data_IF_070512156311
#
_entry.id   IF_070512156311
#
_cell.length_a   1.000
_cell.length_b   1.000
_cell.length_c   1.000
_cell.angle_alpha   90.00
_cell.angle_beta   90.00
_cell.angle_gamma   90.00
#
_symmetry.space_group_name_H-M   'P 1'
#
loop_
_entity.id
_entity.type
_entity.pdbx_description
1 polymer ?
#
# COMPACT_ATOMS: atom_id res chain seq x y z
N UNK A 1 5.88 15.02 13.69
CA UNK A 1 6.48 15.21 12.96
C UNK A 1 6.16 14.37 11.55
N UNK A 2 5.74 14.67 10.46
CA UNK A 2 5.33 13.68 9.63
C UNK A 2 5.96 13.00 9.08
N UNK A 3 5.92 11.78 8.97
CA UNK A 3 7.01 10.47 7.97
C UNK A 3 6.35 10.01 7.27
N UNK A 4 6.87 9.77 6.06
CA UNK A 4 6.42 8.68 5.10
C UNK A 4 6.79 7.42 4.88
N UNK A 5 6.01 6.52 4.62
CA UNK A 5 6.30 4.79 4.73
C UNK A 5 5.95 4.68 2.53
N UNK A 6 6.69 4.32 2.20
CA UNK A 6 6.37 3.38 0.78
C UNK A 6 6.77 1.95 0.80
N UNK A 7 5.43 1.30 0.84
CA UNK A 7 5.48 -0.17 0.92
C UNK A 7 4.87 -0.61 -0.94
N UNK A 8 5.72 -1.67 -0.71
CA UNK A 8 5.76 -2.44 -2.43
C UNK A 8 4.74 -3.88 -2.20
N UNK A 9 4.34 -3.87 -3.25
CA UNK A 9 3.21 -5.01 -3.66
C UNK A 9 4.73 -6.69 -3.60
N UNK A 10 3.54 -7.84 -3.76
CA UNK A 10 4.20 -8.77 -4.52
C UNK A 10 5.48 -9.41 -5.20
N UNK A 11 6.51 -9.72 -5.21
CA UNK A 11 7.46 -9.84 -6.24
C UNK A 11 7.95 -8.34 -6.59
N UNK A 12 7.88 -7.56 -5.73
CA UNK A 12 8.29 -6.32 -5.99
C UNK A 12 9.63 -6.01 -5.28
N UNK A 13 10.02 -5.17 -5.30
CA UNK A 13 11.29 -4.43 -4.33
C UNK A 13 11.05 -2.84 -4.56
N UNK A 14 11.69 -2.48 -3.49
CA UNK A 14 11.76 -0.52 -3.04
C UNK A 14 12.66 -0.17 -4.29
N UNK A 15 13.20 -0.36 -5.29
CA UNK A 15 13.90 0.41 -6.43
C UNK A 15 13.46 -0.09 -7.99
N UNK A 16 11.96 -0.10 -7.53
CA UNK A 16 11.30 -0.18 -8.88
C UNK A 16 9.90 0.62 -8.95
N UNK A 17 9.36 0.62 -10.06
CA UNK A 17 8.26 1.72 -10.38
C UNK A 17 8.61 3.16 -9.93
N UNK A 18 7.59 3.71 -9.73
CA UNK A 18 8.08 5.08 -9.03
C UNK A 18 8.28 5.24 -7.19
N UNK A 19 8.86 3.96 -6.80
CA UNK A 19 9.07 4.17 -5.37
C UNK A 19 10.16 4.81 -5.26
N UNK A 20 11.15 4.88 -5.85
CA UNK A 20 12.44 5.36 -5.83
C UNK A 20 12.54 7.53 -6.00
N UNK A 21 11.59 7.65 -6.97
CA UNK A 21 10.96 8.61 -7.79
C UNK A 21 9.99 9.50 -6.19
N UNK A 22 8.91 8.62 -5.91
CA UNK A 22 8.49 9.34 -4.94
C UNK A 22 9.51 9.54 -3.30
N UNK A 23 10.25 8.70 -3.30
CA UNK A 23 11.29 8.78 -2.09
C UNK A 23 11.52 10.21 -1.97
N UNK A 24 12.54 10.33 -2.94
CA UNK A 24 13.80 11.28 -3.49
C UNK A 24 12.88 12.64 -4.00
N UNK A 25 11.59 12.51 -4.34
CA UNK A 25 10.85 13.75 -4.34
C UNK A 25 10.24 14.22 -2.88
N UNK A 26 10.12 13.51 -1.72
CA UNK A 26 9.82 13.74 -0.45
C UNK A 26 10.98 13.79 0.24
N UNK A 27 12.18 13.46 0.17
CA UNK A 27 13.44 13.44 0.98
C UNK A 27 13.96 14.82 0.15
N UNK A 28 13.22 15.26 -0.93
CA UNK A 28 13.90 16.74 -1.26
C UNK A 28 13.35 18.10 -0.62
N UNK A 29 11.82 17.24 0.00
CA UNK A 29 11.18 18.61 0.69
C UNK A 29 11.42 18.51 2.41
N UNK A 30 12.73 17.55 2.51
CA UNK A 30 13.04 17.69 4.00
C UNK A 30 12.10 16.54 5.35
N UNK A 31 11.34 15.52 4.51
CA UNK A 31 10.85 14.72 5.35
C UNK A 31 11.38 13.29 5.47
N UNK A 32 11.77 12.67 6.48
CA UNK A 32 11.74 11.54 6.55
C UNK A 32 11.22 10.30 5.96
N UNK A 33 11.41 9.60 5.16
CA UNK A 33 10.56 8.13 4.56
C UNK A 33 11.47 7.13 4.50
N UNK A 34 10.55 5.77 4.81
CA UNK A 34 10.98 4.58 5.11
C UNK A 34 10.69 3.61 4.03
N UNK A 35 11.72 3.27 3.01
CA UNK A 35 11.48 2.78 1.69
C UNK A 35 12.08 1.59 1.70
N UNK A 36 11.34 0.59 2.80
CA UNK A 36 12.02 -0.95 2.85
C UNK A 36 11.52 -1.83 2.04
N UNK A 37 12.68 -2.57 1.37
CA UNK A 37 12.76 -4.21 0.85
C UNK A 37 12.28 -4.87 1.58
N UNK A 38 10.64 -5.21 1.14
CA UNK A 38 9.76 -6.37 2.05
C UNK A 38 10.56 -7.92 1.61
N UNK A 39 10.59 -8.82 2.42
CA UNK A 39 10.96 -10.12 1.43
C UNK A 39 10.17 -10.82 0.71
N UNK A 40 10.16 -10.99 -0.15
CA UNK A 40 9.39 -11.83 -1.33
C UNK A 40 10.03 -12.69 -3.15
N UNK A 41 9.19 -13.18 -3.16
CA UNK A 41 9.01 -14.60 -2.65
C UNK A 41 9.55 -14.79 -1.29
N UNK A 42 10.31 -15.35 -1.27
CA UNK A 42 10.88 -16.19 0.02
C UNK A 42 11.01 -15.02 1.06
N UNK A 43 10.28 -15.85 2.16
CA UNK A 43 9.79 -14.88 3.47
C UNK A 43 8.92 -13.96 3.21
N UNK A 44 8.07 -14.03 2.37
CA UNK A 44 6.87 -13.94 2.11
C UNK A 44 5.57 -13.90 3.08
N UNK A 45 5.50 -13.11 4.01
CA UNK A 45 4.50 -13.55 5.08
C UNK A 45 4.32 -12.45 5.97
N UNK A 46 2.94 -12.44 6.90
CA UNK A 46 2.80 -11.40 7.76
C UNK A 46 4.22 -10.32 8.65
N UNK A 47 4.35 -11.88 9.50
CA UNK A 47 5.81 -11.56 10.52
C UNK A 47 6.92 -10.84 10.41
N UNK A 48 7.31 -11.32 9.28
CA UNK A 48 8.79 -10.90 8.17
C UNK A 48 8.40 -9.62 7.80
N UNK A 49 7.23 -9.16 7.23
CA UNK A 49 6.95 -7.45 7.06
C UNK A 49 6.77 -6.71 8.36
N UNK A 50 6.14 -7.60 9.00
CA UNK A 50 6.15 -6.57 10.04
C UNK A 50 7.55 -6.46 11.20
N UNK A 51 8.47 -7.23 11.46
CA UNK A 51 9.09 -7.26 11.54
C UNK A 51 10.16 -5.56 11.10
N UNK A 52 10.08 -5.22 9.59
CA UNK A 52 10.35 -4.03 9.07
C UNK A 52 9.95 -2.52 9.88
N UNK A 53 8.78 -3.06 9.59
CA UNK A 53 7.72 -1.52 10.62
C UNK A 53 8.07 -1.58 12.02
N UNK A 54 8.69 -2.80 12.71
CA UNK A 54 8.81 -2.32 13.93
C UNK A 54 10.05 -2.29 14.82
N UNK A 55 10.92 -1.81 13.78
CA UNK A 55 12.28 -1.35 13.90
C UNK A 55 12.38 0.55 13.18
N UNK A 56 10.96 1.13 13.14
CA UNK A 56 10.64 2.09 12.95
C UNK A 56 9.34 2.69 13.58
N UNK A 57 9.10 1.37 14.55
CA UNK A 57 7.61 1.66 15.17
C UNK A 57 7.60 2.94 15.77
N UNK A 58 8.57 3.49 16.65
CA UNK A 58 8.57 4.53 17.41
C UNK A 58 8.31 6.18 16.58
N UNK A 59 8.28 6.00 15.01
CA UNK A 59 8.32 7.29 13.83
C UNK A 59 6.61 6.87 13.24
N UNK A 60 6.40 6.00 14.00
CA UNK A 60 4.79 5.85 13.52
C UNK A 60 3.65 6.60 14.18
N UNK A 61 3.31 7.13 13.84
CA UNK A 61 2.08 8.23 14.67
C UNK A 61 0.93 8.36 13.75
N UNK A 62 0.05 9.36 14.40
CA UNK A 62 -1.21 10.40 13.80
C UNK A 62 -1.22 10.73 12.49
N UNK A 63 0.27 11.59 12.78
CA UNK A 63 0.50 12.33 11.43
C UNK A 63 1.30 11.84 10.02
N UNK A 64 1.21 10.61 11.10
CA UNK A 64 2.30 9.34 9.32
C UNK A 64 1.60 9.03 8.30
N UNK A 65 2.27 9.34 6.97
CA UNK A 65 1.69 9.15 5.83
C UNK A 65 2.29 7.64 5.11
N UNK A 66 0.93 6.69 4.96
CA UNK A 66 1.43 5.43 3.92
C UNK A 66 1.23 5.41 2.76
N UNK A 67 2.33 5.68 1.59
CA UNK A 67 1.35 4.69 0.14
C UNK A 67 2.16 3.46 0.11
N UNK A 68 1.49 2.45 -0.21
CA UNK A 68 1.28 1.15 -0.66
C UNK A 68 0.52 0.96 -1.97
N UNK A 69 1.49 -0.12 -2.37
CA UNK A 69 1.17 -0.67 -3.43
C UNK A 69 0.91 -2.40 -3.42
N UNK A 70 -0.56 -2.22 -3.91
CA UNK A 70 -0.71 -4.34 -4.08
C UNK A 70 -1.20 -4.40 -2.92
N UNK A 71 -0.55 -5.64 -2.72
CA UNK A 71 -0.45 -6.64 -1.03
C UNK A 71 -0.08 -5.79 -0.08
N UNK A 72 0.86 -4.63 -0.47
CA UNK A 72 1.15 -3.74 0.69
C UNK A 72 -0.04 -3.15 1.49
N UNK A 73 -0.81 -2.57 0.54
CA UNK A 73 -2.05 -2.35 1.15
C UNK A 73 -2.86 -2.54 2.17
N UNK A 74 -3.35 -3.82 2.07
CA UNK A 74 -3.73 -5.04 3.25
C UNK A 74 -2.81 -5.13 4.34
N UNK A 75 -1.57 -5.48 3.95
CA UNK A 75 -0.40 -5.91 5.38
C UNK A 75 -0.31 -4.43 5.93
N UNK A 76 -0.31 -3.14 5.46
CA UNK A 76 -0.45 -2.01 6.57
C UNK A 76 -1.87 -1.93 7.01
N UNK A 77 -3.14 -2.20 6.62
CA UNK A 77 -4.07 -2.48 7.65
C UNK A 77 -3.86 -3.26 8.43
N UNK A 78 -3.77 -4.16 8.08
CA UNK A 78 -3.40 -5.38 9.08
C UNK A 78 -2.76 -5.09 10.28
N UNK A 79 -1.66 -4.97 9.87
CA UNK A 79 0.03 -4.47 10.89
C UNK A 79 -0.64 -3.12 11.91
N UNK A 80 -1.51 -2.43 11.38
CA UNK A 80 -2.40 -1.42 12.05
C UNK A 80 -3.29 -1.70 12.95
N UNK A 81 -4.04 -2.91 12.74
CA UNK A 81 -5.16 -3.54 13.45
C UNK A 81 -4.58 -4.46 14.76
N UNK A 82 -3.54 -5.13 14.21
CA UNK A 82 -2.70 -6.19 15.09
C UNK A 82 -2.05 -5.47 16.27
N UNK A 83 -1.33 -4.53 15.86
CA UNK A 83 -0.98 -3.33 16.71
C UNK A 83 -1.45 -1.86 17.90
N UNK A 84 -3.12 -1.88 17.18
CA UNK A 84 -3.47 -0.67 17.49
C UNK A 84 -3.20 0.33 17.42
N UNK A 85 -2.24 0.60 16.09
CA UNK A 85 -2.00 1.92 15.53
C UNK A 85 -2.85 2.53 15.11
N UNK A 86 -2.78 4.07 15.00
CA UNK A 86 -2.79 4.88 14.56
C UNK A 86 -2.01 5.86 13.67
N UNK A 87 -2.18 6.09 12.11
CA UNK A 87 -1.84 6.36 11.50
C UNK A 87 -2.80 8.08 10.67
N UNK A 88 -2.35 9.02 10.09
CA UNK A 88 -2.54 10.31 9.73
C UNK A 88 -3.50 9.57 8.15
N UNK A 89 -2.53 9.22 7.78
CA UNK A 89 -3.34 8.85 6.17
C UNK A 89 -2.51 7.66 5.34
N UNK A 90 -3.71 7.04 4.43
CA UNK A 90 -3.06 6.17 3.15
C UNK A 90 -3.34 6.59 2.12
N UNK A 91 -2.40 6.32 1.11
CA UNK A 91 -3.09 5.86 -0.34
C UNK A 91 -2.26 4.88 -0.39
N UNK A 92 -3.56 3.88 -1.26
CA UNK A 92 -3.27 2.98 -1.46
C UNK A 92 -3.50 2.54 -3.26
N UNK A 93 -2.12 2.10 -3.91
CA UNK A 93 -2.56 2.34 -5.17
C UNK A 93 -2.41 0.78 -5.26
N UNK A 94 -4.03 0.15 -6.11
CA UNK A 94 -4.16 -1.09 -6.38
C UNK A 94 -4.53 -2.17 -5.14
N UNK A 95 -5.04 -1.89 -4.13
CA UNK A 95 -4.97 -2.11 -2.75
C UNK A 95 -5.91 -3.54 -3.50
N UNK A 96 -6.03 -4.61 -2.43
CA UNK A 96 -7.11 -5.07 -2.54
C UNK A 96 -7.16 -6.18 -1.03
N UNK A 97 -7.91 -6.95 -0.49
CA UNK A 97 -7.74 -7.75 0.13
C UNK A 97 -8.31 -9.36 0.01
N UNK A 98 -8.42 -9.68 -1.10
CA UNK A 98 -8.35 -11.14 -1.59
C UNK A 98 -8.15 -11.08 -3.47
N UNK A 99 -7.68 -11.78 -3.80
CA UNK A 99 -7.10 -12.17 -5.61
C UNK A 99 -8.40 -13.36 -5.95
N UNK A 100 -8.85 -12.45 -7.28
CA UNK A 100 -9.52 -13.07 -7.89
C UNK A 100 -8.75 -13.59 -9.19
N UNK A 101 -8.21 -13.11 -9.87
CA UNK A 101 -7.27 -13.75 -10.77
C UNK A 101 -6.62 -14.49 -11.06
N UNK A 102 -5.53 -14.96 -10.24
CA UNK A 102 -4.32 -15.60 -10.22
C UNK A 102 -4.50 -16.41 -8.70
N UNK A 103 -4.42 -17.54 -8.87
CA UNK A 103 -4.70 -19.11 -7.94
C UNK A 103 -3.38 -18.89 -7.03
N UNK A 104 -1.93 -17.97 -7.83
CA UNK A 104 -0.62 -18.27 -7.08
C UNK A 104 -0.25 -17.21 -6.44
N UNK A 105 -0.66 -15.59 -6.81
CA UNK A 105 -1.27 -14.85 -6.07
C UNK A 105 -1.81 -14.90 -4.38
N UNK A 106 -2.89 -15.59 -4.74
CA UNK A 106 -3.95 -15.88 -3.83
C UNK A 106 -2.97 -17.19 -2.59
N UNK A 107 -2.46 -18.07 -3.03
CA UNK A 107 -1.58 -18.64 -2.09
C UNK A 107 -0.35 -17.70 -1.63
N UNK A 108 0.33 -17.12 -1.98
CA UNK A 108 1.78 -16.34 -1.55
C UNK A 108 0.88 -15.56 -0.60
N UNK A 109 -0.57 -14.44 -1.41
CA UNK A 109 -1.00 -13.44 0.04
C UNK A 109 -1.93 -13.65 0.79
N UNK A 110 -2.37 -15.33 1.04
CA UNK A 110 -3.23 -15.24 1.51
C UNK A 110 -2.82 -14.70 3.66
N UNK A 111 -1.83 -14.91 3.76
CA UNK A 111 -1.65 -14.88 4.81
C UNK A 111 -1.33 -12.92 5.47
N UNK A 112 -1.28 -12.31 4.56
CA UNK A 112 -1.72 -10.89 4.46
C UNK A 112 -3.47 -10.37 4.66
N UNK A 113 -4.20 -11.60 4.10
CA UNK A 113 -5.49 -10.86 4.29
C UNK A 113 -6.12 -10.54 5.59
N UNK A 114 -6.67 -9.97 5.83
CA UNK A 114 -7.32 -10.19 7.22
C UNK A 114 -9.47 -9.68 7.01
N UNK A 115 -10.09 -10.63 7.65
CA UNK A 115 -11.64 -10.37 7.89
C UNK A 115 -12.09 -9.14 8.58
N UNK A 116 -10.60 -8.43 9.08
CA UNK A 116 -11.52 -7.12 10.44
C UNK A 116 -10.61 -5.75 9.36
N UNK A 117 -10.72 -6.00 8.18
CA UNK A 117 -10.37 -5.21 7.44
C UNK A 117 -11.11 -3.26 7.81
N UNK A 118 -12.73 -3.34 7.46
CA UNK A 118 -13.33 -2.53 7.93
C UNK A 118 -13.28 -1.27 9.11
N UNK A 119 -12.38 -2.73 10.27
CA UNK A 119 -12.57 -2.27 11.04
C UNK A 119 -10.99 -1.02 11.20
N UNK A 120 -10.36 -0.98 10.85
CA UNK A 120 -9.46 0.01 9.83
C UNK A 120 -8.88 1.72 9.77
N UNK A 121 -10.62 1.41 9.48
CA UNK A 121 -11.53 2.85 9.30
C UNK A 121 -11.20 4.08 10.86
N UNK A 122 -11.27 3.07 12.18
CA UNK A 122 -11.07 3.80 13.10
C UNK A 122 -9.43 4.19 13.37
N UNK A 123 -8.71 3.75 12.52
CA UNK A 123 -7.24 3.89 12.76
C UNK A 123 -6.69 4.57 11.46
N UNK A 124 -7.36 5.23 10.34
CA UNK A 124 -6.68 6.14 9.82
C UNK A 124 -7.64 7.15 9.47
N UNK A 125 -6.97 8.48 9.79
CA UNK A 125 -7.83 9.69 9.77
C UNK A 125 -8.12 9.92 8.15
N UNK A 126 -7.27 10.09 7.45
CA UNK A 126 -7.71 10.22 6.04
C UNK A 126 -6.71 8.69 4.54
N UNK A 127 -8.08 8.06 4.10
CA UNK A 127 -7.86 6.85 3.17
C UNK A 127 -8.23 7.27 1.64
N UNK A 128 -7.07 7.12 1.21
CA UNK A 128 -7.44 7.14 -0.15
C UNK A 128 -7.24 5.94 -1.05
N UNK A 129 -7.73 5.43 -2.20
CA UNK A 129 -7.91 4.48 -3.42
C UNK A 129 -7.49 4.64 -4.67
N UNK A 130 -6.70 4.59 -4.93
CA UNK A 130 -6.28 4.70 -6.45
C UNK A 130 -5.96 3.19 -7.17
N UNK A 131 -6.98 3.08 -8.24
CA UNK A 131 -6.54 1.93 -8.99
C UNK A 131 -7.37 2.16 -10.38
N UNK A 132 -7.41 1.47 -11.38
CA UNK A 132 -7.59 0.74 -12.95
C UNK A 132 -8.56 0.08 -12.75
N UNK A 133 -9.77 0.45 -14.29
CA UNK A 133 -10.44 -0.11 -14.78
C UNK A 133 -9.32 -1.38 -15.27
N UNK A 134 -8.31 -0.93 -15.90
CA UNK A 134 -7.64 -2.15 -16.95
C UNK A 134 -6.63 -3.19 -16.06
N UNK A 135 -6.59 -3.18 -14.71
CA UNK A 135 -5.76 -3.65 -13.66
C UNK A 135 -5.61 -5.22 -14.21
N UNK A 136 -4.62 -5.74 -14.61
CA UNK A 136 -3.76 -7.45 -15.49
C UNK A 136 -4.06 -7.66 -14.53
N UNK A 137 -3.86 -7.82 -13.25
CA UNK A 137 -3.89 -8.98 -11.56
C UNK A 137 -5.34 -8.93 -11.46
N UNK A 138 -5.53 -7.76 -10.31
CA UNK A 138 -6.59 -7.16 -9.69
C UNK A 138 -8.21 -6.77 -10.05
N UNK A 139 -9.49 -7.80 -10.00
CA UNK A 139 -10.31 -7.34 -11.17
C UNK A 139 -10.87 -5.85 -9.89
N UNK A 140 -11.70 -5.02 -11.11
CA UNK A 140 -12.25 -3.66 -10.61
C UNK A 140 -13.41 -4.32 -9.13
N UNK A 141 -13.85 -5.34 -8.88
CA UNK A 141 -14.95 -5.61 -8.07
C UNK A 141 -14.28 -5.71 -7.01
N UNK A 142 -12.63 -6.31 -7.23
CA UNK A 142 -12.30 -6.82 -5.61
C UNK A 142 -11.35 -5.33 -5.29
N UNK A 143 -10.97 -4.29 -6.40
CA UNK A 143 -10.03 -2.64 -5.97
C UNK A 143 -11.60 -2.18 -5.37
N UNK A 144 -13.14 -2.24 -6.36
CA UNK A 144 -13.91 -1.47 -5.22
C UNK A 144 -14.21 -1.66 -4.20
N UNK A 145 -14.87 -2.87 -3.87
CA UNK A 145 -14.70 -3.50 -2.59
C UNK A 145 -13.90 -3.65 -1.37
N UNK A 146 -12.36 -3.46 -1.68
CA UNK A 146 -11.61 -3.05 -0.60
C UNK A 146 -11.65 -1.74 -0.37
N UNK A 147 -11.71 -0.72 -1.55
CA UNK A 147 -12.08 0.59 -0.80
C UNK A 147 -13.51 1.02 -0.21
N UNK A 148 -14.18 0.19 -0.83
CA UNK A 148 -15.42 0.50 -0.14
C UNK A 148 -15.16 -0.06 1.45
N UNK A 149 -14.65 -1.18 1.98
CA UNK A 149 -14.53 -1.93 2.91
C UNK A 149 -14.03 -1.07 4.09
N UNK A 150 -12.83 -0.38 3.60
CA UNK A 150 -12.13 0.81 4.29
C UNK A 150 -12.52 2.39 4.78
N UNK A 151 -13.74 2.74 3.64
CA UNK A 151 -14.71 3.79 3.38
C UNK A 151 -13.89 5.18 2.86
N UNK A 152 -12.86 4.56 2.19
CA UNK A 152 -12.08 5.32 1.10
C UNK A 152 -12.37 6.16 0.28
N UNK A 153 -11.83 7.49 -0.01
CA UNK A 153 -11.90 8.38 -1.54
C UNK A 153 -11.35 7.29 -2.54
N UNK A 154 -12.04 7.18 -3.45
CA UNK A 154 -11.64 6.69 -4.60
C UNK A 154 -11.05 7.66 -5.98
N UNK A 155 -9.96 7.09 -5.96
CA UNK A 155 -9.57 8.09 -7.55
C UNK A 155 -9.29 6.81 -8.76
N UNK A 156 -10.40 6.82 -9.63
CA UNK A 156 -10.14 6.03 -10.32
C UNK A 156 -9.16 6.34 -12.33
N UNK A 157 -8.48 5.58 -12.47
CA UNK A 157 -8.43 5.63 -13.75
C UNK A 157 -8.88 4.40 -14.67
N UNK A 158 -8.76 5.05 -15.77
CA UNK A 158 -9.66 3.96 -17.37
C UNK A 158 -8.95 3.28 -17.50
N UNK A 159 -7.42 3.74 -17.67
CA UNK A 159 -5.96 2.75 -18.78
C UNK A 159 -4.83 3.16 -17.63
N UNK A 160 -4.32 2.74 -16.60
CA UNK A 160 -3.07 2.43 -16.00
C UNK A 160 -2.67 1.09 -15.23
N UNK A 161 -3.52 0.40 -15.79
CA UNK A 161 -3.21 -1.19 -15.49
C UNK A 161 -2.60 -1.09 -13.89
N UNK A 162 -1.77 -1.67 -13.37
CA UNK A 162 -1.32 -1.96 -12.19
C UNK A 162 -0.63 -1.01 -11.46
N UNK A 163 -0.25 0.42 -12.07
CA UNK A 163 0.53 1.57 -11.57
C UNK A 163 2.26 0.66 -11.62
N UNK A 164 2.41 0.12 -12.41
CA UNK A 164 3.78 -0.34 -12.25
C UNK A 164 4.44 0.45 -13.11
N UNK A 165 6.20 0.25 -13.52
CA UNK A 165 6.57 0.15 -15.07
C UNK A 165 6.69 -0.21 -16.26
N UNK A 166 5.53 -1.75 -15.76
CA UNK A 166 5.37 -2.31 -17.47
C UNK A 166 4.02 -1.18 -17.24
N UNK A 167 2.90 -0.40 -16.70
CA UNK A 167 2.11 0.40 -17.30
C UNK A 167 2.61 1.62 -17.65
N UNK A 168 4.24 1.86 -17.40
CA UNK A 168 4.56 3.44 -17.61
C UNK A 168 4.89 4.19 -16.58
N UNK A 169 4.71 3.70 -15.39
CA UNK A 169 4.75 4.44 -13.65
C UNK A 169 6.03 4.10 -13.04
N UNK A 170 7.05 4.97 -13.56
CA UNK A 170 8.10 5.04 -13.20
C UNK A 170 8.17 6.68 -11.96
N UNK A 171 7.56 7.25 -12.36
CA UNK A 171 7.38 8.69 -11.57
C UNK A 171 5.28 8.67 -11.36
N UNK A 172 4.91 8.94 -10.56
CA UNK A 172 3.88 9.44 -10.08
C UNK A 172 3.46 10.54 -9.95
N UNK A 173 3.13 11.62 -10.84
CA UNK A 173 3.12 13.48 -10.61
C UNK A 173 1.61 13.50 -9.66
N UNK A 174 0.66 12.51 -10.40
CA UNK A 174 -0.74 12.45 -9.57
C UNK A 174 -0.66 12.21 -7.90
N UNK A 175 0.02 11.06 -7.92
CA UNK A 175 -0.03 10.53 -6.60
C UNK A 175 0.74 11.88 -5.40
N UNK A 176 2.14 12.48 -6.16
CA UNK A 176 2.49 13.60 -5.30
C UNK A 176 1.91 14.77 -5.41
N UNK A 177 0.49 15.03 -5.57
CA UNK A 177 -0.42 16.16 -5.27
C UNK A 177 -1.15 15.64 -3.98
N UNK A 178 -1.01 14.53 -3.92
CA UNK A 178 -2.27 14.23 -2.84
C UNK A 178 -1.51 13.92 -1.35
N UNK A 179 -0.10 14.49 -1.32
CA UNK A 179 0.77 13.92 0.13
C UNK A 179 0.67 15.44 0.70
#
# INVERSE_FOLDING_TARGET
>A
MKNYFIIHGTYGHNKENWFPWLENKLKEQGYEVFNFNYPTPEGHNFENWSKLLDKVKDKINNESVFVCHSIGCVFLAKYCLSNNIRIGKCIFVSGCNNYYFLEDFDKINKFMYTDEINKFINLCNERICIYSKDDPYIKIDALESFAQSINAKKIIYEKAGHFNEKAGYTEFEDLLKLL
#
